data_IF_657614494189
#
_entry.id   IF_657614494189
#
_cell.length_a   1.000
_cell.length_b   1.000
_cell.length_c   1.000
_cell.angle_alpha   90.00
_cell.angle_beta   90.00
_cell.angle_gamma   90.00
#
_symmetry.space_group_name_H-M   'P 1'
#
loop_
_entity.id
_entity.type
_entity.pdbx_description
1 polymer ?
#
# COMPACT_ATOMS: atom_id res chain seq x y z
N UNK A 1 -13.46 -5.94 23.06
CA UNK A 1 -12.61 -6.79 22.37
C UNK A 1 -12.31 -5.72 21.24
N UNK A 2 -10.90 -5.95 21.10
CA UNK A 2 -10.61 -5.00 19.71
C UNK A 2 -10.69 -5.67 18.58
N UNK A 3 -11.04 -5.72 17.38
CA UNK A 3 -10.66 -5.43 16.20
C UNK A 3 -9.64 -5.44 15.69
N UNK A 4 -8.34 -5.61 14.99
CA UNK A 4 -6.90 -5.26 14.51
C UNK A 4 -6.82 -6.53 13.41
N UNK A 5 -6.46 -5.37 12.48
CA UNK A 5 -5.68 -6.21 10.98
C UNK A 5 -4.02 -5.49 10.85
N UNK A 6 -3.85 -6.43 9.86
CA UNK A 6 -1.98 -6.27 9.53
C UNK A 6 -2.47 -6.20 8.27
N UNK A 7 -1.93 -5.04 7.23
CA UNK A 7 -1.96 -5.24 5.69
C UNK A 7 -0.28 -5.32 5.29
N UNK A 8 -0.01 -5.98 4.85
CA UNK A 8 1.89 -5.91 4.09
C UNK A 8 1.47 -5.69 2.67
N UNK A 9 1.96 -4.81 2.49
CA UNK A 9 2.14 -4.34 0.91
C UNK A 9 3.72 -4.91 0.50
N UNK A 10 4.09 -5.51 -0.29
CA UNK A 10 5.38 -5.88 -0.97
C UNK A 10 5.47 -5.62 -2.61
N UNK A 11 6.51 -4.85 -3.07
CA UNK A 11 7.03 -4.29 -4.04
C UNK A 11 8.30 -4.58 -4.11
N UNK A 12 9.08 -4.95 -5.05
CA UNK A 12 10.38 -5.84 -5.32
C UNK A 12 10.76 -4.18 -6.31
N UNK A 13 10.06 -3.59 -6.76
CA UNK A 13 10.44 -2.26 -7.25
C UNK A 13 10.15 -1.01 -6.45
N UNK A 14 10.69 -1.10 -5.39
CA UNK A 14 10.17 0.25 -4.36
C UNK A 14 11.30 1.31 -5.32
N UNK A 15 10.75 2.76 -5.03
CA UNK A 15 11.27 3.56 -5.68
C UNK A 15 12.60 3.91 -5.57
N UNK A 16 12.71 3.50 -3.79
CA UNK A 16 14.20 3.53 -3.16
C UNK A 16 15.37 2.41 -3.40
N UNK A 17 15.13 1.67 -3.77
CA UNK A 17 15.58 0.08 -3.76
C UNK A 17 16.11 -0.31 -4.40
N UNK A 18 17.30 -0.29 -5.15
CA UNK A 18 18.08 -0.71 -6.36
C UNK A 18 17.18 -2.30 -6.91
N UNK A 19 17.65 -2.77 -7.79
CA UNK A 19 17.17 -4.18 -8.25
C UNK A 19 18.27 -5.13 -7.52
N UNK A 20 19.51 -4.84 -7.11
CA UNK A 20 20.57 -5.75 -6.89
C UNK A 20 20.34 -6.15 -5.46
N UNK A 21 19.53 -5.54 -4.84
CA UNK A 21 19.42 -5.85 -3.15
C UNK A 21 18.18 -6.92 -3.33
N UNK A 22 17.00 -7.48 -4.06
CA UNK A 22 16.41 -8.03 -4.24
C UNK A 22 16.93 -9.43 -3.44
N UNK A 23 17.79 -9.74 -3.63
CA UNK A 23 17.95 -11.37 -3.01
C UNK A 23 18.13 -10.88 -1.39
N UNK A 24 18.98 -9.78 -1.30
CA UNK A 24 18.79 -9.27 0.41
C UNK A 24 17.31 -9.11 0.70
N UNK A 25 16.35 -8.39 0.40
CA UNK A 25 15.36 -8.67 0.79
C UNK A 25 14.67 -10.32 0.89
N UNK A 26 14.67 -10.71 0.18
CA UNK A 26 14.11 -11.91 0.19
C UNK A 26 14.64 -12.81 1.34
N UNK A 27 15.80 -12.96 1.72
CA UNK A 27 16.91 -13.40 2.47
C UNK A 27 16.35 -12.67 4.05
N UNK A 28 16.15 -11.67 4.15
CA UNK A 28 16.19 -10.83 5.26
C UNK A 28 14.65 -10.43 6.18
N UNK A 29 13.94 -10.43 4.52
CA UNK A 29 12.56 -9.78 5.04
C UNK A 29 11.64 -10.97 4.95
N UNK A 30 11.26 -11.66 3.29
CA UNK A 30 9.86 -12.05 3.18
C UNK A 30 10.11 -13.46 3.46
N UNK A 31 11.27 -14.60 3.42
CA UNK A 31 11.45 -15.79 3.97
C UNK A 31 11.34 -15.95 4.91
N UNK A 32 12.22 -15.20 6.51
CA UNK A 32 12.08 -15.38 7.35
C UNK A 32 10.58 -14.61 7.98
N UNK A 33 10.01 -14.12 7.45
CA UNK A 33 8.87 -13.31 7.97
C UNK A 33 7.71 -14.46 7.85
N UNK A 34 7.06 -14.90 6.14
CA UNK A 34 6.64 -15.73 6.22
C UNK A 34 6.94 -17.10 6.46
N UNK A 35 8.16 -17.79 6.78
CA UNK A 35 8.28 -19.21 7.37
C UNK A 35 8.15 -18.40 9.09
N UNK A 36 8.47 -17.87 9.66
CA UNK A 36 7.64 -17.59 11.14
C UNK A 36 6.17 -17.48 10.99
N UNK A 37 5.60 -16.71 10.62
CA UNK A 37 3.77 -16.29 10.29
C UNK A 37 2.79 -18.37 10.26
N UNK A 38 3.98 -19.02 9.41
CA UNK A 38 3.19 -20.04 9.39
C UNK A 38 3.26 -20.72 10.57
N UNK A 39 4.32 -20.38 11.43
CA UNK A 39 4.35 -20.86 12.74
C UNK A 39 3.45 -20.72 13.56
N UNK A 40 2.73 -19.66 13.84
CA UNK A 40 1.75 -18.55 14.53
C UNK A 40 0.34 -19.52 14.15
N UNK A 41 -0.49 -20.43 14.49
CA UNK A 41 -1.46 -21.03 13.84
C UNK A 41 -3.06 -20.39 13.55
N UNK A 42 -3.02 -19.34 14.77
CA UNK A 42 -4.20 -18.27 14.31
C UNK A 42 -3.82 -16.81 14.00
N UNK A 43 -3.12 -16.99 13.31
CA UNK A 43 -2.59 -15.40 12.63
C UNK A 43 -3.13 -15.46 11.80
N UNK A 44 -3.81 -14.02 11.27
CA UNK A 44 -4.65 -13.67 9.99
C UNK A 44 -3.99 -12.45 9.44
N UNK A 45 -3.33 -12.45 8.37
CA UNK A 45 -2.64 -11.18 7.78
C UNK A 45 -3.15 -11.30 5.98
N UNK A 46 -3.51 -9.93 6.11
CA UNK A 46 -3.63 -9.35 4.67
C UNK A 46 -2.34 -9.22 4.22
N UNK A 47 -2.41 -9.75 2.57
CA UNK A 47 -1.33 -9.25 1.80
C UNK A 47 -1.56 -8.53 0.53
N UNK A 48 -0.91 -7.75 -0.02
CA UNK A 48 -1.21 -7.56 -1.80
C UNK A 48 0.03 -7.26 -2.05
N UNK A 49 0.91 -7.99 -2.75
CA UNK A 49 1.76 -7.81 -4.09
C UNK A 49 1.61 -6.98 -5.47
N UNK A 50 2.58 -6.15 -5.68
CA UNK A 50 2.71 -5.76 -7.34
C UNK A 50 2.80 -7.26 -8.05
N UNK A 51 1.90 -6.87 -8.98
CA UNK A 51 2.36 -7.82 -10.15
C UNK A 51 3.87 -8.19 -10.74
N UNK A 52 4.28 -7.47 -10.75
CA UNK A 52 5.70 -7.50 -11.37
C UNK A 52 6.33 -8.39 -9.82
N UNK A 53 6.28 -8.21 -8.90
CA UNK A 53 6.96 -8.41 -7.90
C UNK A 53 6.17 -9.98 -7.48
N UNK A 54 5.50 -10.72 -8.12
CA UNK A 54 4.71 -12.06 -8.06
C UNK A 54 5.42 -12.83 -9.38
N UNK A 55 5.81 -12.41 -10.45
CA UNK A 55 6.18 -12.35 -11.39
C UNK A 55 8.16 -12.65 -11.39
N UNK A 56 8.37 -11.64 -10.56
CA UNK A 56 10.17 -12.30 -9.83
C UNK A 56 10.21 -13.13 -9.18
N UNK A 57 8.74 -13.01 -7.90
CA UNK A 57 9.05 -14.75 -6.87
C UNK A 57 8.66 -15.61 -7.70
N UNK A 58 7.75 -15.61 -8.79
CA UNK A 58 8.19 -17.40 -9.55
C UNK A 58 9.51 -17.71 -10.24
N UNK A 59 9.93 -16.59 -10.94
CA UNK A 59 10.70 -17.30 -11.88
C UNK A 59 12.48 -17.11 -10.90
N UNK A 60 12.41 -16.62 -9.74
CA UNK A 60 13.48 -16.14 -9.03
C UNK A 60 13.61 -17.00 -7.91
N UNK A 61 12.72 -17.15 -7.30
CA UNK A 61 12.40 -17.33 -5.25
C UNK A 61 11.13 -18.10 -5.43
N UNK A 62 10.29 -19.37 -6.03
CA UNK A 62 9.71 -20.11 -6.18
C UNK A 62 9.05 -20.46 -4.86
N UNK A 63 10.35 -20.56 -3.85
CA UNK A 63 10.02 -21.21 -2.39
C UNK A 63 9.04 -20.03 -1.60
N UNK A 64 9.12 -18.79 -2.37
CA UNK A 64 8.21 -17.80 -1.42
C UNK A 64 7.28 -18.13 -2.11
N UNK A 65 6.98 -18.34 -3.40
CA UNK A 65 5.21 -18.59 -3.92
C UNK A 65 4.68 -19.58 -3.01
N UNK A 66 5.46 -21.13 -2.83
CA UNK A 66 4.79 -21.77 -2.02
C UNK A 66 4.32 -21.57 -0.54
N UNK A 67 5.56 -20.59 0.34
CA UNK A 67 5.16 -20.48 1.58
C UNK A 67 3.65 -19.23 1.60
N UNK A 68 3.31 -18.87 0.60
CA UNK A 68 2.17 -17.57 0.08
C UNK A 68 1.18 -18.78 0.27
N UNK A 69 1.43 -19.70 -0.29
CA UNK A 69 0.08 -20.92 -1.21
C UNK A 69 -0.23 -21.53 0.35
N UNK A 70 0.52 -21.92 0.95
CA UNK A 70 0.61 -22.87 2.42
C UNK A 70 0.14 -21.81 3.23
N UNK A 71 0.27 -20.28 3.43
CA UNK A 71 -0.64 -19.64 4.26
C UNK A 71 -2.19 -18.99 4.36
N UNK A 72 -2.54 -19.54 2.62
CA UNK A 72 -3.77 -19.38 2.13
C UNK A 72 -4.09 -20.63 2.32
N UNK A 73 -3.83 -21.85 2.11
CA UNK A 73 -4.54 -23.27 2.39
C UNK A 73 -4.74 -23.30 3.87
N UNK A 74 -3.93 -22.45 4.86
CA UNK A 74 -4.47 -22.53 6.44
C UNK A 74 -5.71 -21.75 6.60
N UNK A 75 -6.01 -20.69 5.72
CA UNK A 75 -6.33 -19.46 6.15
C UNK A 75 -6.01 -18.69 6.77
N UNK A 76 -4.08 -18.31 6.55
CA UNK A 76 -3.58 -17.23 7.55
C UNK A 76 -3.53 -16.59 6.65
N UNK A 77 -3.40 -16.57 5.62
CA UNK A 77 -3.36 -14.86 4.67
C UNK A 77 -4.36 -15.05 3.87
N UNK A 78 -4.50 -13.90 3.47
CA UNK A 78 -5.56 -13.19 2.73
C UNK A 78 -4.71 -12.36 1.53
N UNK A 79 -5.67 -12.78 0.72
CA UNK A 79 -4.83 -11.75 -1.03
C UNK A 79 -5.57 -11.02 -1.27
N UNK A 80 -4.80 -9.65 -1.28
CA UNK A 80 -5.80 -8.42 -1.70
C UNK A 80 -5.21 -8.01 -3.05
N UNK A 81 -6.43 -7.93 -4.48
CA UNK A 81 -5.93 -7.23 -5.27
C UNK A 81 -5.60 -6.21 -5.21
N UNK A 82 -4.43 -5.88 -6.40
CA UNK A 82 -3.71 -5.24 -7.04
C UNK A 82 -3.80 -4.78 -8.07
N UNK A 83 -2.75 -3.74 -8.31
CA UNK A 83 -2.13 -3.15 -10.01
C UNK A 83 -0.59 -4.51 -10.66
N UNK A 84 -0.93 -4.45 -11.58
CA UNK A 84 -0.08 -5.41 -12.12
C UNK A 84 1.58 -4.58 -12.03
N UNK A 85 1.48 -3.08 -11.92
CA UNK A 85 3.04 -2.57 -11.43
C UNK A 85 2.24 -1.94 -10.57
N UNK A 86 2.72 -0.34 -10.01
CA UNK A 86 2.76 0.20 -9.09
C UNK A 86 2.00 1.86 -9.42
N UNK A 87 0.80 1.41 -10.29
CA UNK A 87 0.32 3.16 -11.11
C UNK A 87 -0.34 4.00 -9.98
N UNK A 88 -0.40 5.44 -10.26
CA UNK A 88 -1.39 6.45 -9.42
C UNK A 88 -2.75 6.29 -10.37
N UNK A 89 -3.42 5.05 -9.83
CA UNK A 89 -5.16 4.96 -10.69
C UNK A 89 -5.64 6.45 -11.32
N UNK A 90 -5.63 6.98 -10.22
CA UNK A 90 -6.51 8.34 -10.89
C UNK A 90 -5.49 9.04 -11.64
N UNK A 91 -4.46 8.79 -12.05
CA UNK A 91 -3.49 9.98 -13.31
C UNK A 91 -3.50 8.92 -14.50
N UNK A 92 -3.86 7.65 -14.41
CA UNK A 92 -3.75 6.57 -15.90
C UNK A 92 -5.43 6.57 -16.55
N UNK A 93 -5.21 5.97 -17.34
CA UNK A 93 -6.62 6.03 -18.65
C UNK A 93 -7.92 5.12 -17.61
N UNK A 94 -8.70 4.59 -18.10
CA UNK A 94 -9.46 3.10 -17.80
C UNK A 94 -9.02 2.15 -18.44
N UNK A 95 -8.52 2.80 -19.96
CA UNK A 95 -8.36 1.25 -20.32
C UNK A 95 -6.82 0.47 -19.29
N UNK A 96 -5.94 1.55 -18.97
CA UNK A 96 -4.72 1.25 -18.13
C UNK A 96 -5.24 0.09 -16.94
N UNK A 97 -6.24 1.19 -16.42
CA UNK A 97 -6.84 0.47 -15.05
C UNK A 97 -6.91 -1.09 -15.12
N UNK A 98 -8.25 -1.01 -16.35
CA UNK A 98 -8.51 -2.37 -16.63
C UNK A 98 -7.28 -3.02 -16.95
N UNK A 99 -6.52 -2.97 -17.55
CA UNK A 99 -5.57 -3.84 -17.90
C UNK A 99 -4.53 -4.27 -16.80
N UNK A 100 -4.20 -3.44 -16.23
CA UNK A 100 -3.19 -3.43 -14.53
C UNK A 100 -4.26 -4.72 -13.98
N UNK A 101 -5.47 -4.77 -13.45
CA UNK A 101 -6.36 -5.50 -12.65
C UNK A 101 -6.58 -6.49 -12.94
N UNK A 102 -6.62 -6.58 -14.57
CA UNK A 102 -6.81 -8.00 -15.39
C UNK A 102 -5.22 -8.79 -15.15
N UNK A 103 -4.42 -8.20 -15.33
CA UNK A 103 -3.15 -8.81 -15.37
C UNK A 103 -2.49 -9.34 -14.06
N UNK A 104 -3.15 -8.44 -13.26
CA UNK A 104 -2.59 -8.50 -11.47
C UNK A 104 -3.35 -9.85 -11.47
N UNK A 105 -5.09 -10.09 -11.57
CA UNK A 105 -5.79 -10.85 -11.14
C UNK A 105 -5.61 -12.48 -11.85
N UNK A 106 -5.04 -12.47 -13.10
CA UNK A 106 -4.67 -14.14 -13.80
C UNK A 106 -3.65 -14.08 -13.23
N UNK A 107 -2.50 -13.32 -12.62
CA UNK A 107 -1.44 -13.57 -11.65
C UNK A 107 -1.88 -14.31 -10.66
N UNK A 108 -2.44 -13.79 -9.54
CA UNK A 108 -3.19 -14.48 -8.68
C UNK A 108 -3.94 -15.78 -8.50
N UNK A 109 -4.42 -16.04 -9.86
CA UNK A 109 -5.47 -16.94 -10.30
C UNK A 109 -4.30 -18.47 -10.18
N UNK A 110 -3.65 -17.52 -11.44
CA UNK A 110 -2.50 -19.01 -11.77
C UNK A 110 -1.34 -19.07 -11.22
N UNK A 111 -0.66 -18.32 -10.12
CA UNK A 111 0.38 -18.47 -9.68
C UNK A 111 0.27 -19.10 -7.68
N UNK A 112 -1.35 -18.41 -7.57
CA UNK A 112 -1.59 -18.41 -6.07
C UNK A 112 -3.53 -19.38 -5.76
N UNK A 113 -3.84 -19.45 -7.06
CA UNK A 113 -5.27 -20.08 -7.21
C UNK A 113 -6.05 -19.05 -6.54
N UNK A 114 -6.05 -17.87 -6.25
CA UNK A 114 -7.16 -16.74 -5.44
C UNK A 114 -7.86 -16.52 -7.26
N UNK A 115 -8.95 -16.73 -7.08
CA UNK A 115 -9.70 -16.24 -8.09
C UNK A 115 -10.90 -14.80 -8.00
N UNK A 116 -11.02 -14.61 -6.48
CA UNK A 116 -11.86 -13.41 -6.55
C UNK A 116 -11.58 -12.86 -5.04
N UNK A 117 -10.35 -11.92 -5.12
CA UNK A 117 -10.14 -11.24 -3.81
C UNK A 117 -11.17 -10.33 -3.20
N UNK A 118 -11.43 -10.01 -2.54
CA UNK A 118 -12.48 -9.18 -1.89
C UNK A 118 -12.39 -7.73 -1.88
N UNK A 119 -10.56 -7.31 -1.70
CA UNK A 119 -10.11 -6.04 -1.40
C UNK A 119 -8.97 -5.88 -2.29
N UNK A 120 -9.32 -4.34 -2.27
CA UNK A 120 -8.73 -4.07 -3.07
C UNK A 120 -7.83 -3.18 -2.48
N UNK A 121 -6.16 -2.69 -2.84
CA UNK A 121 -5.19 -2.28 -2.23
C UNK A 121 -5.38 -1.33 -3.04
N UNK A 122 -5.09 -0.06 -2.86
CA UNK A 122 -4.95 0.84 -3.75
C UNK A 122 -3.59 1.13 -3.98
N UNK A 123 -2.95 1.46 -4.67
CA UNK A 123 -1.19 2.21 -4.87
C UNK A 123 -1.42 3.56 -4.11
N UNK A 124 -0.60 4.02 -2.90
CA UNK A 124 -0.37 5.43 -2.48
C UNK A 124 -1.99 5.59 -1.68
N UNK A 125 -2.89 4.87 -1.68
CA UNK A 125 -4.10 4.76 -1.08
C UNK A 125 -4.73 6.12 -2.11
N UNK A 126 -4.21 5.75 -3.57
CA UNK A 126 -4.82 6.80 -4.32
C UNK A 126 -6.42 6.83 -4.89
N UNK A 127 -7.14 7.39 -4.34
CA UNK A 127 -8.67 7.39 -5.06
C UNK A 127 -8.97 8.45 -5.81
N UNK A 128 -9.98 8.28 -6.56
CA UNK A 128 -11.03 9.20 -7.49
C UNK A 128 -12.01 8.23 -7.08
N UNK A 129 -13.35 9.10 -7.19
CA UNK A 129 -14.56 8.47 -7.49
C UNK A 129 -15.18 7.84 -8.94
N UNK A 130 -14.57 7.81 -9.70
CA UNK A 130 -14.35 6.96 -10.90
C UNK A 130 -13.76 5.77 -10.97
N UNK A 131 -13.14 5.20 -9.57
CA UNK A 131 -12.43 3.97 -9.68
C UNK A 131 -13.53 3.14 -9.16
N UNK A 132 -14.56 3.68 -8.50
CA UNK A 132 -15.73 2.36 -7.74
C UNK A 132 -16.47 2.01 -8.74
N UNK A 133 -17.20 2.49 -9.84
CA UNK A 133 -17.53 1.06 -11.11
C UNK A 133 -16.35 0.42 -11.30
N UNK A 134 -15.34 0.78 -11.78
CA UNK A 134 -14.44 0.42 -11.91
C UNK A 134 -14.00 -1.34 -10.85
N UNK A 135 -13.76 -0.89 -9.92
CA UNK A 135 -13.42 -1.64 -8.84
C UNK A 135 -14.14 -3.03 -8.89
N UNK A 136 -15.71 -2.59 -8.65
CA UNK A 136 -16.79 -3.20 -8.75
C UNK A 136 -17.24 -4.40 -10.05
N UNK A 137 -16.81 -4.01 -10.87
CA UNK A 137 -17.04 -4.33 -11.58
C UNK A 137 -15.77 -5.75 -12.00
N UNK A 138 -14.63 -6.28 -11.18
CA UNK A 138 -13.46 -6.71 -11.21
C UNK A 138 -14.09 -7.50 -9.74
N UNK A 139 -15.54 -7.36 -9.14
CA UNK A 139 -15.73 -7.99 -8.34
C UNK A 139 -15.18 -7.60 -6.75
N UNK A 140 -13.86 -6.72 -6.89
CA UNK A 140 -14.23 -6.00 -5.72
C UNK A 140 -15.44 -5.31 -4.56
N UNK A 141 -15.05 -5.82 -3.22
CA UNK A 141 -16.24 -5.26 -2.46
C UNK A 141 -15.56 -3.72 -1.69
N UNK A 142 -14.62 -3.89 -1.18
CA UNK A 142 -13.72 -3.29 -0.26
C UNK A 142 -12.67 -2.42 -0.61
N UNK A 143 -12.19 -1.53 -0.07
CA UNK A 143 -10.98 -0.85 -0.24
C UNK A 143 -10.17 -0.68 1.09
N UNK A 144 -8.42 0.36 1.13
CA UNK A 144 -8.54 0.81 2.61
C UNK A 144 -8.14 2.34 1.96
N UNK A 145 -8.37 3.21 2.18
CA UNK A 145 -8.06 4.50 2.65
C UNK A 145 -7.51 5.12 3.54
N UNK A 146 -6.85 6.42 2.98
CA UNK A 146 -6.45 7.14 4.31
C UNK A 146 -7.33 8.15 5.20
N UNK A 147 -7.49 8.00 6.29
CA UNK A 147 -8.27 8.35 7.44
C UNK A 147 -8.03 10.02 7.48
N UNK A 148 -7.13 10.73 6.99
CA UNK A 148 -6.51 12.12 6.85
C UNK A 148 -7.66 12.59 5.31
N UNK A 149 -7.03 11.48 4.47
CA UNK A 149 -7.91 12.28 3.23
C UNK A 149 -9.27 12.09 3.35
N UNK A 150 -9.63 11.33 4.17
CA UNK A 150 -11.21 11.36 4.55
C UNK A 150 -11.72 12.79 5.07
N UNK A 151 -10.90 12.91 6.49
CA UNK A 151 -11.73 13.63 6.95
C UNK A 151 -11.61 15.42 6.38
N UNK A 152 -10.10 15.24 5.33
CA UNK A 152 -9.67 16.90 4.56
C UNK A 152 -11.25 16.90 3.41
N UNK A 153 -12.15 15.48 3.14
CA UNK A 153 -13.30 15.74 1.90
C UNK A 153 -14.39 15.70 2.65
N UNK A 154 -14.36 15.42 4.13
CA UNK A 154 -15.73 16.27 4.61
C UNK A 154 -15.95 17.31 5.42
N UNK A 155 -14.61 18.28 4.93
CA UNK A 155 -14.56 19.67 5.01
C UNK A 155 -15.00 20.70 4.05
N UNK A 156 -16.27 21.34 4.57
CA UNK A 156 -17.03 22.09 3.70
C UNK A 156 -16.02 23.05 2.27
N UNK A 157 -16.65 23.29 1.40
CA UNK A 157 -15.58 23.33 0.57
C UNK A 157 -15.44 24.95 0.45
N UNK A 158 -14.18 25.66 0.74
CA UNK A 158 -14.34 26.78 0.64
C UNK A 158 -13.38 27.17 2.16
N UNK A 159 -13.55 26.50 3.29
CA UNK A 159 -12.87 26.14 4.45
C UNK A 159 -11.66 26.04 4.00
N UNK A 160 -10.35 26.56 3.73
CA UNK A 160 -9.13 26.62 4.32
C UNK A 160 -8.49 25.87 5.21
N UNK A 161 -9.13 24.25 5.55
CA UNK A 161 -8.28 23.81 7.00
C UNK A 161 -7.24 24.05 6.62
N UNK A 162 -6.39 24.72 6.92
CA UNK A 162 -4.52 24.82 7.13
C UNK A 162 -4.82 23.78 8.04
N UNK A 163 -4.67 22.25 7.41
CA UNK A 163 -3.97 20.96 7.69
C UNK A 163 -2.65 21.79 7.98
N UNK A 164 -1.94 22.65 8.83
CA UNK A 164 -0.46 22.81 9.00
C UNK A 164 -0.01 21.63 9.88
N UNK A 165 -0.63 20.32 9.87
CA UNK A 165 -0.42 18.93 10.07
C UNK A 165 0.95 18.68 8.68
N UNK A 166 1.79 19.07 8.79
CA UNK A 166 3.04 18.77 7.85
C UNK A 166 2.69 16.78 8.79
N UNK A 167 2.98 15.82 7.63
CA UNK A 167 3.08 14.61 8.56
C UNK A 167 4.50 14.47 9.11
N UNK A 168 4.02 13.90 10.31
CA UNK A 168 5.61 13.68 11.01
C UNK A 168 6.61 12.75 10.51
N UNK A 169 7.58 12.65 10.07
CA UNK A 169 8.13 11.88 9.05
C UNK A 169 8.73 12.21 7.37
N UNK A 170 8.03 13.19 6.70
CA UNK A 170 7.98 13.85 5.22
C UNK A 170 9.09 15.14 5.38
N UNK A 171 10.14 14.90 4.92
CA UNK A 171 10.60 16.20 4.61
C UNK A 171 10.39 16.53 3.08
N UNK A 172 10.18 17.65 3.06
CA UNK A 172 10.26 18.10 1.18
C UNK A 172 10.76 17.39 0.10
N UNK A 173 11.87 16.36 1.12
CA UNK A 173 12.40 15.35 -0.33
C UNK A 173 11.68 13.95 -0.36
N UNK A 174 10.98 14.20 0.47
CA UNK A 174 10.24 12.61 0.75
C UNK A 174 10.82 11.53 1.45
N UNK A 175 11.86 11.89 2.32
CA UNK A 175 12.56 11.52 3.02
C UNK A 175 11.74 10.63 4.53
N UNK A 176 11.75 9.37 4.99
CA UNK A 176 11.32 9.26 5.91
C UNK A 176 11.90 9.91 7.02
N UNK A 177 11.51 10.70 8.50
CA UNK A 177 11.92 11.05 9.83
C UNK A 177 13.51 10.44 10.32
N UNK A 178 13.50 9.18 9.82
CA UNK A 178 14.63 8.63 10.14
C UNK A 178 15.86 9.22 9.61
N UNK A 179 16.46 9.96 8.81
CA UNK A 179 16.89 10.54 7.78
C UNK A 179 17.43 11.71 8.76
N UNK A 180 16.79 12.48 8.95
CA UNK A 180 17.22 13.79 10.06
C UNK A 180 17.79 13.45 10.76
N UNK A 181 18.79 14.28 10.97
CA UNK A 181 19.90 14.15 12.55
C UNK A 181 19.25 14.07 13.61
N UNK A 182 20.07 13.15 13.99
CA UNK A 182 19.55 12.41 15.88
C UNK A 182 18.75 13.36 16.82
N UNK A 183 19.33 15.32 16.48
CA UNK A 183 18.87 15.94 17.29
C UNK A 183 17.10 16.65 16.79
N UNK A 184 16.89 16.25 15.64
CA UNK A 184 15.83 16.93 15.13
C UNK A 184 14.76 15.92 15.62
N UNK A 185 15.17 14.61 15.71
CA UNK A 185 14.57 13.67 15.74
C UNK A 185 14.04 13.85 17.46
N UNK A 186 14.97 14.12 18.59
CA UNK A 186 14.95 14.18 19.82
C UNK A 186 14.13 15.64 20.12
N UNK A 187 13.91 16.86 19.05
CA UNK A 187 13.08 17.71 19.55
C UNK A 187 11.63 17.39 19.14
N UNK A 188 11.45 16.53 17.90
CA UNK A 188 10.16 16.14 17.49
C UNK A 188 9.37 15.42 18.47
N UNK A 189 10.07 14.97 19.64
CA UNK A 189 9.68 13.58 19.69
C UNK A 189 8.28 14.57 20.92
N UNK A 190 8.65 14.94 21.95
CA UNK A 190 7.37 15.61 22.26
C UNK A 190 6.10 15.67 21.36
N UNK A 191 6.18 16.44 20.43
CA UNK A 191 5.24 16.88 19.13
C UNK A 191 4.78 15.24 18.76
N UNK A 192 5.53 14.26 18.60
CA UNK A 192 4.88 12.91 18.22
C UNK A 192 4.12 11.89 19.18
N UNK A 193 4.18 12.52 20.24
CA UNK A 193 4.18 12.18 21.68
C UNK A 193 2.37 12.57 22.10
N UNK A 194 2.23 13.80 21.78
CA UNK A 194 1.02 14.58 22.14
C UNK A 194 0.10 14.48 20.88
N UNK A 195 0.22 14.59 19.69
CA UNK A 195 -0.04 13.83 18.04
C UNK A 195 -0.88 12.81 18.72
N UNK A 196 0.24 11.75 19.21
CA UNK A 196 0.08 10.33 18.95
C UNK A 196 -1.51 10.24 20.17
N UNK A 197 -1.60 11.30 21.56
CA UNK A 197 -2.42 11.33 22.52
C UNK A 197 -3.66 11.54 22.04
N UNK A 198 -3.35 12.63 21.18
CA UNK A 198 -4.73 13.05 20.23
C UNK A 198 -5.50 12.14 19.21
N UNK A 199 -4.67 12.06 18.81
CA UNK A 199 -5.70 10.37 17.66
C UNK A 199 -6.13 9.18 18.18
N UNK A 200 -5.85 8.81 19.23
CA UNK A 200 -6.10 7.76 20.09
C UNK A 200 -6.93 8.13 21.00
N UNK A 201 -7.28 9.63 21.56
CA UNK A 201 -8.62 10.39 22.36
C UNK A 201 -10.03 10.17 20.91
N UNK A 202 -9.43 9.64 19.34
CA UNK A 202 -10.47 10.24 18.11
C UNK A 202 -10.06 8.66 17.82
N UNK A 203 -11.50 7.79 18.24
CA UNK A 203 -11.22 5.89 18.46
C UNK A 203 -12.18 5.54 16.92
N UNK A 204 -12.36 6.92 15.79
CA UNK A 204 -13.38 6.48 15.48
C UNK A 204 -13.14 5.45 13.98
N UNK A 205 -13.02 4.23 13.78
CA UNK A 205 -11.97 2.83 13.23
C UNK A 205 -13.25 2.18 12.44
N UNK A 206 -14.64 2.95 12.37
CA UNK A 206 -15.18 2.45 12.00
C UNK A 206 -15.66 2.15 10.50
N UNK A 207 -15.80 1.40 9.45
CA UNK A 207 -15.76 1.40 8.00
C UNK A 207 -16.61 2.16 7.57
N UNK A 208 -16.43 2.78 6.55
CA UNK A 208 -17.66 3.67 5.65
C UNK A 208 -18.14 2.68 4.38
N UNK A 209 -19.15 3.42 3.30
CA UNK A 209 -19.11 3.12 1.81
C UNK A 209 -18.93 4.79 1.51
N UNK A 210 -18.45 4.35 0.63
CA UNK A 210 -17.75 5.62 -0.31
C UNK A 210 -18.50 5.52 -1.36
N UNK A 211 -19.20 6.51 -1.59
CA UNK A 211 -19.77 7.03 -3.02
C UNK A 211 -18.85 7.48 -4.30
N UNK A 212 -19.01 6.52 -5.22
CA UNK A 212 -18.12 6.90 -6.28
C UNK A 212 -19.08 6.98 -7.49
N UNK A 213 -18.81 7.55 -8.49
CA UNK A 213 -19.22 7.94 -10.05
C UNK A 213 -20.31 6.30 -10.22
N UNK A 214 -21.62 6.82 -9.72
CA UNK A 214 -22.56 5.55 -10.19
C UNK A 214 -21.99 4.40 -9.39
N UNK A 215 -21.36 4.15 -8.94
CA UNK A 215 -21.12 3.06 -7.71
C UNK A 215 -20.74 2.86 -5.98
N UNK A 216 -21.05 2.59 -5.36
CA UNK A 216 -20.83 2.27 -3.92
C UNK A 216 -19.48 1.41 -3.55
N UNK A 217 -18.41 1.50 -2.69
CA UNK A 217 -17.42 0.76 -2.18
C UNK A 217 -17.34 0.69 -0.56
N UNK A 218 -17.98 -0.29 0.09
CA UNK A 218 -17.10 -0.26 1.29
C UNK A 218 -15.36 0.23 1.72
N UNK A 219 -15.10 0.93 2.49
CA UNK A 219 -13.50 1.05 3.14
C UNK A 219 -13.92 1.12 4.35
N UNK A 220 -12.20 0.23 4.37
CA UNK A 220 -11.43 0.42 6.08
C UNK A 220 -10.77 1.54 5.81
N UNK A 221 -10.52 1.99 7.14
CA UNK A 221 -9.56 3.60 7.36
C UNK A 221 -8.33 3.13 8.25
N UNK A 222 -7.20 3.57 7.34
CA UNK A 222 -5.92 3.62 7.70
C UNK A 222 -5.80 4.84 8.41
N UNK A 223 -5.09 5.31 9.53
CA UNK A 223 -4.62 6.19 10.18
C UNK A 223 -2.97 6.11 10.01
N UNK A 224 -2.28 7.15 9.10
CA UNK A 224 -1.19 7.22 9.61
C UNK A 224 -0.36 7.44 10.89
N UNK A 225 -1.08 7.81 11.60
CA UNK A 225 -0.35 7.77 12.68
C UNK A 225 -0.30 6.32 13.35
N UNK A 226 -0.59 5.21 13.30
CA UNK A 226 -0.37 4.27 13.74
C UNK A 226 0.81 3.68 12.66
N UNK A 227 0.15 3.81 11.41
CA UNK A 227 1.35 3.21 10.40
C UNK A 227 1.82 4.27 9.67
N UNK A 228 3.22 4.68 9.32
CA UNK A 228 4.01 3.92 9.19
C UNK A 228 4.48 4.14 10.70
N UNK A 229 3.83 4.83 11.60
CA UNK A 229 4.96 5.70 12.48
C UNK A 229 4.90 5.50 13.72
N UNK A 230 3.67 4.97 14.75
CA UNK A 230 3.80 4.43 16.23
C UNK A 230 4.15 2.85 15.99
N UNK A 231 3.86 1.73 15.00
CA UNK A 231 3.57 0.88 14.91
C UNK A 231 5.23 0.46 14.62
N UNK A 232 5.42 1.08 13.99
CA UNK A 232 7.01 0.63 13.17
C UNK A 232 7.96 1.54 14.20
N UNK A 233 7.91 2.34 15.09
CA UNK A 233 8.49 3.05 15.57
C UNK A 233 8.94 2.37 16.84
N UNK A 234 7.62 1.62 17.33
CA UNK A 234 7.68 0.71 18.45
C UNK A 234 8.13 -0.43 18.32
N UNK A 235 8.28 -0.98 17.30
CA UNK A 235 8.95 -2.22 17.15
C UNK A 235 10.23 -2.27 16.58
N UNK A 236 10.65 -1.54 15.90
CA UNK A 236 11.92 -0.85 15.30
C UNK A 236 12.70 -0.01 16.58
N UNK A 237 12.54 0.62 17.82
CA UNK A 237 13.13 1.14 18.39
C UNK A 237 14.21 0.74 19.10
N UNK A 238 15.94 1.57 18.77
CA UNK A 238 16.22 0.72 19.88
C UNK A 238 16.74 0.66 21.06
N UNK A 239 17.89 0.07 21.86
CA UNK A 239 17.71 -0.17 23.04
C UNK A 239 16.95 1.59 24.06
N UNK A 240 17.94 2.58 23.12
CA UNK A 240 18.23 3.99 23.78
C UNK A 240 16.57 4.78 24.14
N UNK A 241 16.01 4.20 22.63
CA UNK A 241 14.54 4.78 23.08
C UNK A 241 13.44 3.39 23.25
N UNK A 242 13.51 2.73 23.92
CA UNK A 242 12.86 1.89 24.26
C UNK A 242 12.05 2.43 25.27
N UNK A 243 12.11 3.60 26.08
CA UNK A 243 11.55 4.36 27.40
C UNK A 243 10.30 5.14 26.68
N UNK A 244 10.34 5.32 24.92
CA UNK A 244 9.63 6.29 24.65
C UNK A 244 8.51 5.11 23.59
N UNK A 245 9.33 4.39 23.15
CA UNK A 245 8.48 3.36 21.83
C UNK A 245 9.07 1.92 22.63
N UNK A 246 8.10 1.20 22.46
CA UNK A 246 8.70 -0.22 22.80
C UNK A 246 7.57 -1.08 22.55
N UNK A 247 7.25 -2.28 22.11
CA UNK A 247 6.56 -3.56 22.09
C UNK A 247 5.64 -3.98 22.97
N UNK A 248 6.50 -3.85 24.02
CA UNK A 248 5.48 -3.73 25.85
C UNK A 248 4.58 -2.31 25.26
N UNK A 249 5.05 -1.14 25.14
CA UNK A 249 4.12 0.29 25.26
C UNK A 249 3.40 -0.48 24.82
N UNK A 250 3.17 -0.30 22.86
CA UNK A 250 2.31 -0.81 21.82
C UNK A 250 1.36 -2.16 22.17
N UNK A 251 1.83 -3.17 22.82
CA UNK A 251 0.83 -4.20 23.29
C UNK A 251 0.16 -3.39 24.45
N UNK A 252 0.67 -2.63 25.88
CA UNK A 252 -0.41 -1.96 26.70
C UNK A 252 -1.24 -0.92 25.81
N UNK A 253 -1.31 -0.50 24.87
CA UNK A 253 -1.67 0.48 24.41
C UNK A 253 -2.98 -0.08 23.60
N UNK A 254 -2.91 -1.53 22.80
CA UNK A 254 -3.61 -2.01 22.15
C UNK A 254 -5.04 -2.49 23.10
N UNK A 255 -4.18 -3.05 24.57
CA UNK A 255 -5.09 -3.71 26.05
C UNK A 255 -5.96 -2.49 25.97
N UNK A 256 -5.09 -1.15 26.39
CA UNK A 256 -6.32 -0.38 26.46
C UNK A 256 -7.61 0.67 26.19
N UNK A 257 -6.99 0.36 24.67
CA UNK A 257 -8.55 0.24 23.66
C UNK A 257 -8.75 -0.72 23.45
N UNK A 258 -8.79 -2.29 23.56
CA UNK A 258 -10.18 -2.83 23.95
C UNK A 258 -10.58 -3.07 24.76
N UNK A 259 -10.19 -2.21 25.89
CA UNK A 259 -11.18 -2.36 27.13
C UNK A 259 -12.13 -1.06 27.20
N UNK A 260 -11.58 -0.13 25.89
CA UNK A 260 -12.50 1.49 25.50
C UNK A 260 -13.74 0.85 25.34
N UNK A 261 -14.75 1.56 25.11
CA UNK A 261 -16.45 1.24 25.20
C UNK A 261 -16.25 2.28 24.16
N UNK A 262 -15.40 2.99 23.91
CA UNK A 262 -15.18 4.48 22.92
C UNK A 262 -14.54 3.85 21.29
N UNK A 263 -13.34 2.55 21.60
CA UNK A 263 -12.98 2.44 20.40
C UNK A 263 -14.11 1.68 19.36
N UNK A 264 -14.65 1.88 18.39
CA UNK A 264 -15.32 0.96 17.70
C UNK A 264 -14.78 0.87 16.40
N UNK A 265 -15.07 -0.26 15.57
CA UNK A 265 -14.28 -0.39 14.58
C UNK A 265 -13.06 -1.17 14.01
N UNK A 266 -12.62 -0.79 12.96
CA UNK A 266 -11.62 -2.11 12.36
C UNK A 266 -9.97 -1.46 13.10
N UNK A 267 -9.62 -1.79 13.78
CA UNK A 267 -8.01 -0.82 13.79
C UNK A 267 -7.00 -1.68 12.90
N UNK A 268 -6.19 -0.94 12.31
CA UNK A 268 -5.28 -1.06 11.46
C UNK A 268 -3.75 -0.51 12.29
N UNK A 269 -3.05 -1.23 12.67
CA UNK A 269 -1.84 -0.80 13.16
C UNK A 269 -0.84 -0.75 12.40
N UNK A 270 -0.68 -1.81 11.61
CA UNK A 270 -0.04 -1.65 10.22
C UNK A 270 -0.66 -2.18 8.99
N UNK A 271 -0.57 -1.00 8.08
CA UNK A 271 -0.64 -0.91 6.47
C UNK A 271 0.20 -0.48 5.82
N UNK A 272 1.26 -0.88 5.58
CA UNK A 272 2.90 -0.42 4.87
C UNK A 272 3.72 -1.53 4.11
N UNK A 273 4.47 -1.13 3.75
CA UNK A 273 5.79 -1.87 2.88
C UNK A 273 6.50 -3.16 3.64
N UNK A 274 6.10 -4.40 3.18
CA UNK A 274 6.34 -5.66 3.84
C UNK A 274 8.12 -5.93 3.97
N UNK A 275 8.86 -5.03 3.24
CA UNK A 275 10.22 -4.75 3.06
C UNK A 275 10.62 -4.35 4.44
N UNK A 276 10.19 -3.10 5.45
CA UNK A 276 10.77 -2.86 6.16
C UNK A 276 10.66 -3.52 7.65
N UNK A 277 10.08 -5.19 7.38
CA UNK A 277 10.02 -6.24 8.12
C UNK A 277 11.33 -6.79 8.06
N UNK A 278 12.04 -6.66 8.63
CA UNK A 278 13.84 -7.37 8.25
C UNK A 278 14.90 -6.43 7.90
N UNK A 279 14.42 -5.99 6.59
CA UNK A 279 15.09 -5.13 5.70
C UNK A 279 14.16 -3.86 5.19
N UNK A 280 14.95 -2.62 4.88
CA UNK A 280 14.39 -1.44 4.38
C UNK A 280 15.65 -0.96 3.39
N UNK A 281 16.10 -1.48 2.77
CA UNK A 281 17.39 -0.25 2.05
C UNK A 281 18.02 0.71 2.90
N UNK A 282 18.32 1.41 2.63
CA UNK A 282 19.39 2.27 3.24
C UNK A 282 18.92 3.13 4.32
N UNK A 283 17.34 2.99 4.97
CA UNK A 283 16.91 3.68 6.45
C UNK A 283 17.71 2.40 7.52
N UNK A 284 17.80 3.41 8.12
CA UNK A 284 18.92 2.42 9.51
C UNK A 284 18.19 1.70 10.55
N UNK A 285 16.51 1.66 10.08
CA UNK A 285 15.69 1.07 11.07
C UNK A 285 14.51 0.42 10.54
N UNK A 286 15.05 -0.95 10.16
CA UNK A 286 14.04 -1.93 10.04
C UNK A 286 13.22 -2.49 11.51
N UNK A 287 12.09 -3.39 11.47
CA UNK A 287 11.53 -3.68 12.64
C UNK A 287 12.06 -5.57 12.28
N UNK A 288 13.31 -5.78 13.33
CA UNK A 288 13.33 -6.90 13.40
C UNK A 288 12.25 -8.49 13.12
N UNK A 289 12.52 -8.84 12.35
CA UNK A 289 11.43 -9.89 12.24
C UNK A 289 10.91 -10.54 13.44
N UNK A 290 11.63 -10.99 14.52
CA UNK A 290 11.72 -11.64 15.33
C UNK A 290 10.63 -10.97 16.17
N UNK A 291 10.37 -9.71 16.11
CA UNK A 291 9.77 -8.70 17.48
C UNK A 291 8.48 -8.34 16.32
N UNK A 292 8.39 -8.64 15.22
CA UNK A 292 7.19 -8.54 14.63
C UNK A 292 6.26 -9.91 14.60
N UNK A 293 7.30 -10.93 14.54
CA UNK A 293 6.43 -12.67 14.98
C UNK A 293 5.72 -12.49 16.00
N UNK A 294 6.81 -11.57 17.12
CA UNK A 294 6.70 -11.49 18.68
C UNK A 294 5.37 -11.13 19.23
N UNK A 295 5.09 -10.12 18.02
CA UNK A 295 3.96 -8.98 18.14
C UNK A 295 2.57 -10.24 17.81
N UNK A 296 2.70 -10.79 16.23
CA UNK A 296 2.10 -11.22 16.12
C UNK A 296 1.42 -12.28 16.74
N UNK A 297 2.00 -13.45 17.68
CA UNK A 297 1.96 -14.96 18.65
C UNK A 297 1.47 -13.74 19.71
N UNK A 298 1.47 -12.59 19.92
CA UNK A 298 1.14 -12.18 21.43
C UNK A 298 -0.66 -11.38 20.96
N UNK A 299 -0.43 -10.96 19.70
CA UNK A 299 -1.74 -10.21 19.61
C UNK A 299 -3.41 -11.68 19.13
N UNK A 300 -2.62 -12.62 18.81
CA UNK A 300 -3.10 -14.27 18.51
C UNK A 300 -3.73 -15.05 19.72
N UNK A 301 -2.77 -14.38 20.72
CA UNK A 301 -2.89 -15.48 22.20
C UNK A 301 -3.81 -14.28 23.32
N UNK A 302 -3.96 -12.83 22.68
CA UNK A 302 -4.54 -12.04 24.00
C UNK A 302 -6.26 -12.40 23.63
N UNK A 303 -6.69 -12.10 24.97
CA UNK A 303 -8.06 -12.66 24.79
C UNK A 303 -8.90 -10.99 24.63
N UNK A 304 -8.59 -10.03 24.61
CA UNK A 304 -9.13 -9.14 24.46
C UNK A 304 -8.77 -8.18 23.17
N UNK A 305 -7.93 -9.21 22.15
CA UNK A 305 -7.62 -8.84 20.70
C UNK A 305 -8.11 -9.27 20.13
N UNK A 306 -8.85 -9.13 18.87
CA UNK A 306 -9.18 -10.51 17.55
C UNK A 306 -8.28 -9.66 16.43
N UNK A 307 -7.61 -10.44 16.05
CA UNK A 307 -6.44 -10.56 15.31
C UNK A 307 -7.27 -11.15 13.52
N UNK A 308 -7.75 -10.42 12.97
CA UNK A 308 -8.68 -10.75 11.70
C UNK A 308 -7.98 -10.06 10.19
N UNK A 309 -8.37 -10.34 9.38
CA UNK A 309 -8.33 -9.99 7.59
C UNK A 309 -9.23 -8.69 7.69
N UNK A 310 -9.31 -7.92 7.00
CA UNK A 310 -10.34 -6.49 6.46
C UNK A 310 -12.04 -7.29 6.34
N UNK A 311 -11.89 -8.38 5.13
CA UNK A 311 -12.82 -9.52 4.62
C UNK A 311 -13.43 -9.80 6.16
N UNK A 312 -13.08 -10.68 6.58
CA UNK A 312 -13.63 -11.25 7.40
C UNK A 312 -14.27 -10.97 8.55
N UNK A 313 -13.57 -9.10 8.64
CA UNK A 313 -14.26 -8.20 10.16
C UNK A 313 -15.23 -7.62 8.71
N UNK A 314 -15.64 -7.20 7.78
CA UNK A 314 -16.65 -6.61 7.21
C UNK A 314 -17.51 -7.26 6.97
N UNK A 315 -17.81 -8.60 6.51
CA UNK A 315 -18.45 -9.61 6.20
C UNK A 315 -19.37 -9.85 7.64
N UNK A 316 -18.76 -9.61 8.89
CA UNK A 316 -19.56 -9.38 9.97
C UNK A 316 -20.39 -8.32 10.83
N UNK A 317 -19.43 -6.98 9.93
CA UNK A 317 -19.65 -5.65 10.60
C UNK A 317 -19.98 -4.75 9.18
N UNK A 318 -20.99 -4.95 8.22
CA UNK A 318 -21.07 -4.61 7.33
C UNK A 318 -21.10 -2.57 7.69
N UNK A 319 -20.41 -1.93 7.37
CA UNK A 319 -20.92 -0.19 7.01
C UNK A 319 -22.09 0.12 6.76
N UNK A 320 -22.61 1.52 7.83
CA UNK A 320 -23.64 1.87 7.31
C UNK A 320 -23.50 3.55 7.35
N UNK A 321 -22.58 3.74 7.64
CA UNK A 321 -22.28 5.26 6.69
C UNK A 321 -22.23 5.75 5.58
N UNK A 322 -22.49 6.26 4.91
CA UNK A 322 -21.71 6.54 3.62
C UNK A 322 -21.37 8.42 3.34
N UNK A 323 -20.34 8.06 2.73
CA UNK A 323 -19.39 9.30 2.83
C UNK A 323 -19.19 9.78 1.28
N UNK A 324 -19.16 10.97 0.85
CA UNK A 324 -18.28 10.62 -0.67
C UNK A 324 -17.03 11.52 -0.08
N UNK A 325 -15.92 10.89 -0.93
CA UNK A 325 -14.71 11.02 -0.97
C UNK A 325 -14.04 11.46 -2.14
N UNK A 326 -13.57 12.96 -2.25
CA UNK A 326 -12.79 13.43 -3.20
C UNK A 326 -11.47 12.50 -4.02
N UNK A 327 -10.65 12.93 -5.21
CA UNK A 327 -10.24 12.71 -5.03
C UNK A 327 -8.94 13.16 -4.50
N UNK A 328 -7.64 12.18 -4.12
CA UNK A 328 -6.78 12.32 -3.37
C UNK A 328 -5.52 10.76 -2.87
N UNK A 329 -4.93 10.90 -2.30
CA UNK A 329 -4.21 9.79 -2.03
C UNK A 329 -3.97 10.44 -0.38
N UNK A 330 -2.37 9.57 0.41
CA UNK A 330 -2.17 9.45 1.82
C UNK A 330 -0.40 10.44 1.97
N UNK A 331 -0.69 10.98 0.11
CA UNK A 331 0.49 12.03 0.53
C UNK A 331 0.23 13.41 1.31
N UNK A 332 1.28 13.87 1.53
CA UNK A 332 1.45 15.01 3.07
C UNK A 332 0.22 15.90 2.43
N UNK A 333 -0.09 16.42 1.00
CA UNK A 333 -0.83 17.36 1.23
C UNK A 333 -2.48 16.71 0.33
N UNK A 334 -2.29 15.45 1.19
CA UNK A 334 -4.11 14.47 0.64
C UNK A 334 -4.11 14.86 -0.90
N UNK A 335 -2.67 15.10 -2.18
CA UNK A 335 -3.20 15.49 -3.00
C UNK A 335 -2.44 14.28 -4.24
N UNK A 336 -2.65 14.65 -5.29
CA UNK A 336 -1.97 13.38 -6.40
C UNK A 336 -0.60 14.20 -6.89
N UNK A 337 -0.03 15.60 -6.97
CA UNK A 337 0.51 16.34 -7.32
C UNK A 337 1.79 15.62 -6.96
N UNK A 338 2.28 14.71 -5.72
CA UNK A 338 3.46 14.33 -5.85
C UNK A 338 4.17 13.27 -7.32
N UNK A 339 3.02 13.09 -7.51
CA UNK A 339 3.54 12.03 -8.61
C UNK A 339 2.59 12.82 -10.51
N UNK A 340 2.90 14.12 -10.21
CA UNK A 340 2.80 14.96 -11.36
C UNK A 340 3.05 16.71 -11.67
N UNK A 341 4.34 16.92 -10.56
CA UNK A 341 4.77 18.32 -9.79
C UNK A 341 5.72 18.44 -10.47
N UNK A 342 6.52 17.16 -10.83
CA UNK A 342 8.13 17.84 -11.14
C UNK A 342 7.95 17.51 -12.58
N UNK A 343 8.76 18.25 -13.52
CA UNK A 343 9.07 18.17 -14.90
C UNK A 343 9.33 16.94 -15.73
N UNK A 344 10.26 16.19 -14.75
CA UNK A 344 10.17 14.64 -15.61
C UNK A 344 8.89 13.93 -15.40
N UNK A 345 8.39 14.13 -14.06
CA UNK A 345 6.82 13.28 -13.98
C UNK A 345 6.27 13.70 -14.92
N UNK A 346 6.11 14.62 -15.48
CA UNK A 346 4.87 15.23 -16.32
C UNK A 346 5.45 14.67 -17.91
N UNK A 347 6.69 14.90 -17.68
CA UNK A 347 7.70 14.59 -19.05
C UNK A 347 7.17 12.55 -19.68
N UNK A 348 7.08 12.05 -18.20
CA UNK A 348 7.30 10.57 -18.22
C UNK A 348 5.42 9.79 -18.25
N UNK A 349 4.88 10.95 -17.37
CA UNK A 349 3.10 10.48 -18.08
C UNK A 349 3.03 11.28 -19.60
N UNK A 350 3.50 12.06 -20.03
CA UNK A 350 3.03 12.53 -21.47
C UNK A 350 3.55 11.49 -22.66
N UNK A 351 4.53 10.62 -21.98
CA UNK A 351 5.34 9.73 -23.51
C UNK A 351 4.17 8.32 -22.65
N UNK A 352 3.67 7.92 -21.65
CA UNK A 352 2.93 7.14 -21.42
C UNK A 352 1.00 7.54 -22.04
N UNK A 353 1.20 8.82 -22.39
CA UNK A 353 -0.11 9.03 -23.02
C UNK A 353 -0.14 8.93 -24.66
N UNK A 354 1.21 9.37 -24.41
CA UNK A 354 1.68 9.01 -26.55
C UNK A 354 1.71 7.33 -26.74
N UNK A 355 2.36 6.67 -25.59
CA UNK A 355 2.22 4.91 -25.85
C UNK A 355 0.72 4.97 -26.24
N UNK A 356 0.25 4.75 -25.26
CA UNK A 356 -1.32 4.86 -25.09
C UNK A 356 -2.19 4.66 -26.38
N UNK A 357 -1.90 6.16 -27.54
CA UNK A 357 -2.73 6.57 -27.95
C UNK A 357 -2.27 6.14 -29.33
N UNK A 358 -0.70 5.35 -29.85
CA UNK A 358 -0.35 4.26 -30.62
C UNK A 358 -0.45 3.35 -30.56
N UNK A 359 -0.97 2.45 -29.55
CA UNK A 359 -1.47 1.16 -29.09
C UNK A 359 -3.07 1.15 -29.06
N UNK A 360 -4.20 1.84 -28.92
CA UNK A 360 -4.73 1.86 -28.89
C UNK A 360 -5.44 1.57 -30.70
N UNK A 361 -4.99 2.70 -31.36
CA UNK A 361 -4.95 2.72 -32.94
C UNK A 361 -4.63 1.42 -33.79
N UNK A 362 -3.06 0.72 -32.66
CA UNK A 362 -2.82 -0.49 -33.86
C UNK A 362 -3.54 -1.89 -33.26
N UNK A 363 -4.38 -1.35 -32.54
CA UNK A 363 -5.47 -2.37 -32.27
C UNK A 363 -5.29 -3.57 -31.29
N UNK A 364 -6.24 -4.98 -31.47
CA UNK A 364 -5.50 -6.36 -30.80
C UNK A 364 -4.85 -6.90 -31.47
N UNK A 365 -3.42 -7.31 -31.61
CA UNK A 365 -2.52 -8.20 -31.86
C UNK A 365 -1.18 -8.34 -30.60
N UNK A 366 -0.56 -9.83 -30.66
CA UNK A 366 0.01 -10.35 -29.97
C UNK A 366 1.15 -9.49 -29.49
N UNK A 367 1.42 -8.48 -30.73
CA UNK A 367 2.47 -6.92 -30.72
C UNK A 367 2.15 -6.42 -30.07
N UNK A 368 0.87 -6.19 -30.23
CA UNK A 368 0.11 -4.63 -29.09
C UNK A 368 0.85 -5.21 -27.77
N UNK A 369 -0.05 -6.70 -27.68
CA UNK A 369 -0.07 -7.11 -26.28
C UNK A 369 1.46 -6.73 -25.50
N UNK A 370 2.82 -6.99 -26.31
CA UNK A 370 3.53 -6.80 -25.62
C UNK A 370 3.69 -4.99 -25.60
N UNK A 371 3.49 -4.23 -26.39
CA UNK A 371 3.55 -2.93 -26.18
C UNK A 371 2.59 -2.50 -25.00
N UNK A 372 1.56 -2.83 -24.47
CA UNK A 372 0.65 -2.86 -23.71
C UNK A 372 0.96 -3.38 -22.17
N UNK A 373 1.89 -4.10 -22.28
CA UNK A 373 2.60 -4.86 -21.27
C UNK A 373 4.28 -3.39 -20.65
N UNK A 374 4.49 -3.18 -22.19
CA UNK A 374 5.60 -2.17 -21.46
C UNK A 374 5.38 -1.29 -21.12
N UNK A 375 3.93 -0.68 -21.61
CA UNK A 375 3.09 0.54 -21.29
C UNK A 375 2.44 0.36 -19.21
N UNK A 376 2.18 -0.73 -19.06
CA UNK A 376 1.52 -1.41 -17.57
C UNK A 376 3.30 -0.60 -17.09
N UNK A 377 4.12 -1.18 -17.37
CA UNK A 377 5.61 -1.40 -16.46
C UNK A 377 6.15 0.34 -16.56
N UNK A 378 5.57 0.96 -17.36
CA UNK A 378 6.17 2.56 -17.57
C UNK A 378 5.42 3.11 -16.68
N UNK A 379 4.23 2.89 -16.03
CA UNK A 379 3.02 3.54 -15.47
C UNK A 379 3.31 3.43 -13.91
N UNK A 380 4.24 2.33 -13.42
CA UNK A 380 5.29 2.58 -11.98
C UNK A 380 5.61 3.49 -11.21
N UNK A 381 4.58 4.18 -10.48
CA UNK A 381 4.81 5.05 -9.61
C UNK A 381 6.03 5.41 -8.66
N UNK A 382 6.66 4.03 -8.57
CA UNK A 382 8.13 4.17 -7.97
C UNK A 382 9.17 4.74 -8.68
N UNK A 383 8.93 4.99 -10.13
CA UNK A 383 9.64 5.69 -11.48
C UNK A 383 9.03 7.29 -11.13
N UNK A 384 8.27 8.03 -10.35
CA UNK A 384 7.83 9.41 -10.25
C UNK A 384 7.78 9.22 -8.87
N UNK A 385 7.59 11.23 -8.29
CA UNK A 385 7.22 11.52 -7.08
C UNK A 385 8.41 10.81 -6.05
N UNK A 386 8.08 10.82 -4.61
CA UNK A 386 8.75 10.13 -3.35
C UNK A 386 10.78 9.95 -3.90
N UNK A 387 11.59 10.85 -4.65
CA UNK A 387 12.35 10.87 -4.70
C UNK A 387 13.32 10.23 -5.45
N UNK A 388 12.64 9.02 -6.21
CA UNK A 388 12.93 7.71 -7.39
C UNK A 388 14.36 7.82 -7.28
N UNK A 389 15.37 6.52 -7.32
CA UNK A 389 16.16 6.44 -7.40
C UNK A 389 16.62 7.01 -8.96
N UNK A 390 17.88 6.74 -9.93
CA UNK A 390 17.90 6.92 -11.50
C UNK A 390 17.25 5.69 -12.09
N UNK A 391 17.66 4.66 -11.44
CA UNK A 391 17.61 3.24 -11.66
C UNK A 391 16.11 2.60 -11.79
N UNK A 392 15.19 3.72 -11.49
CA UNK A 392 13.54 3.51 -11.25
C UNK A 392 12.64 4.34 -12.32
N UNK A 393 13.57 5.32 -12.22
CA UNK A 393 13.24 6.71 -13.18
C UNK A 393 13.51 6.03 -14.70
N UNK A 394 14.73 5.72 -14.89
CA UNK A 394 15.08 4.82 -16.20
C UNK A 394 14.72 3.52 -16.71
N UNK A 395 13.85 3.03 -15.47
CA UNK A 395 13.39 1.54 -16.00
C UNK A 395 11.83 2.05 -16.74
N UNK A 396 11.21 2.88 -16.22
CA UNK A 396 9.91 3.51 -16.24
C UNK A 396 10.08 4.55 -17.81
N UNK A 397 11.38 5.32 -18.30
CA UNK A 397 11.56 5.77 -19.23
C UNK A 397 12.10 4.42 -20.99
N UNK A 398 12.67 4.02 -20.22
CA UNK A 398 12.97 3.00 -21.13
C UNK A 398 11.73 1.98 -21.88
N UNK A 399 10.31 2.01 -20.53
CA UNK A 399 9.88 1.04 -21.01
C UNK A 399 8.13 1.74 -22.36
N UNK A 400 8.29 3.45 -21.61
CA UNK A 400 7.43 3.97 -22.30
C UNK A 400 7.74 4.40 -23.51
N UNK A 401 9.23 4.45 -23.58
CA UNK A 401 9.56 4.61 -24.80
C UNK A 401 9.21 3.37 -26.06
N UNK A 402 9.49 2.23 -25.23
CA UNK A 402 9.52 0.76 -26.12
C UNK A 402 7.88 1.02 -26.30
N UNK A 403 6.94 0.90 -25.31
CA UNK A 403 5.82 0.93 -25.87
C UNK A 403 5.34 1.79 -27.00
N UNK A 404 6.01 2.97 -27.30
CA UNK A 404 5.91 3.53 -28.67
C UNK A 404 6.44 2.96 -29.81
N UNK A 405 7.83 2.65 -29.72
CA UNK A 405 8.35 2.15 -30.70
C UNK A 405 7.24 1.05 -31.44
N UNK A 406 6.75 -0.23 -30.49
CA UNK A 406 6.21 -0.63 -31.14
C UNK A 406 4.98 -0.09 -31.44
N UNK A 407 4.23 0.47 -30.57
CA UNK A 407 3.02 1.24 -31.31
C UNK A 407 3.27 1.83 -32.63
N UNK A 408 3.87 2.39 -32.57
CA UNK A 408 4.31 3.37 -34.13
C UNK A 408 4.90 2.66 -35.45
N UNK A 409 5.37 1.55 -35.05
CA UNK A 409 5.61 0.29 -36.10
C UNK A 409 4.20 -0.37 -36.33
N UNK A 410 3.51 -0.42 -35.95
CA UNK A 410 2.16 -1.25 -36.04
C UNK A 410 1.02 -0.45 -36.84
N UNK A 411 1.35 0.92 -36.03
CA UNK A 411 0.63 2.20 -37.05
C UNK A 411 0.80 1.85 -38.00
N UNK A 412 2.31 2.26 -38.50
CA UNK A 412 2.52 2.27 -39.60
C UNK A 412 2.39 1.02 -41.04
N UNK A 413 2.09 0.03 -40.21
CA UNK A 413 1.56 -1.36 -40.69
C UNK A 413 0.20 -1.25 -41.77
N UNK A 414 -0.57 -0.68 -41.07
CA UNK A 414 -1.88 -0.11 -41.32
C UNK A 414 -2.35 0.61 -42.41
N UNK A 415 -1.61 1.70 -42.47
CA UNK A 415 -1.59 2.74 -43.25
C UNK A 415 -0.81 2.23 -44.94
#
# INVERSE_FOLDING_TARGET
MLNTSLVLHANLQYAEIPTAEIPKIIKESYLPTLKGLLKIPKSKISFNFTGVTLEILEKEYPEIIDLIKRGIEKGQFELLGFAYSQPILPLIQEVDINLHIQKHLDLLERLLGVKNPKGFFLPEAAWSPNLAPILKKFGFSWTMIDYDHLILSQTAAGESVSIERKPIGFTERGTYFFTASLFKQIVSLPTLALKFRHDVNHPDFEPIIIKGAGAEMQAVLMKQVWTPNYFEASLAAPKALRWLFSPNRLKKRLKKMARSEKVKGLVIPFGSDFEIIGYRGNIPVSIPVERFLDFVSWATSEKDINLTTPTDYLRKNPPKKKVYLRTGSWAPDRSLKVWDKDPDDKKLNSLCDEARSYLIRAGNSREAEKGWHHLLLAENSDGRGWNPIPERRLFCYKHALKAIEIGRELTKKQD
#
